data_IF_958911942956
#
_entry.id   IF_958911942956
#
_cell.length_a   1.000
_cell.length_b   1.000
_cell.length_c   1.000
_cell.angle_alpha   90.00
_cell.angle_beta   90.00
_cell.angle_gamma   90.00
#
_symmetry.space_group_name_H-M   'P 1'
#
loop_
_entity.id
_entity.type
_entity.pdbx_description
1 polymer ?
#
# COMPACT_ATOMS: atom_id res chain seq x y z
N UNK A 1 -26.67 -10.85 28.42
CA UNK A 1 -26.25 -12.05 27.19
C UNK A 1 -25.10 -10.59 26.19
N UNK A 2 -24.15 -10.48 26.67
CA UNK A 2 -23.17 -9.02 26.59
C UNK A 2 -22.21 -9.06 26.58
N UNK A 3 -21.35 -10.25 26.31
CA UNK A 3 -20.03 -10.74 27.03
C UNK A 3 -18.99 -11.01 25.69
N UNK A 4 -19.94 -11.31 24.24
CA UNK A 4 -18.82 -11.99 23.31
C UNK A 4 -18.94 -11.44 22.39
N UNK A 5 -18.67 -10.14 22.58
CA UNK A 5 -17.92 -8.60 21.04
C UNK A 5 -17.80 -7.76 21.60
N UNK A 6 -17.12 -7.90 23.17
CA UNK A 6 -15.62 -7.46 23.32
C UNK A 6 -14.33 -8.15 22.52
N UNK A 7 -14.50 -7.75 21.37
CA UNK A 7 -12.83 -8.32 20.85
C UNK A 7 -12.25 -6.91 21.58
N UNK A 8 -11.55 -7.21 22.54
CA UNK A 8 -11.01 -6.06 23.48
C UNK A 8 -10.16 -5.25 22.37
N UNK A 9 -10.20 -3.93 22.45
CA UNK A 9 -9.20 -3.10 20.96
C UNK A 9 -7.72 -3.43 21.21
N UNK A 10 -7.67 -4.53 21.93
CA UNK A 10 -5.58 -4.98 21.71
C UNK A 10 -6.20 -5.62 20.34
N UNK A 11 -6.99 -6.50 20.19
CA UNK A 11 -7.00 -7.50 19.05
C UNK A 11 -7.41 -6.99 17.71
N UNK A 12 -8.00 -6.03 18.07
CA UNK A 12 -7.68 -4.95 16.78
C UNK A 12 -6.48 -4.43 15.93
N UNK A 13 -5.62 -4.01 17.16
CA UNK A 13 -4.41 -3.41 16.74
C UNK A 13 -3.31 -4.48 16.58
N UNK A 14 -3.59 -5.67 17.03
CA UNK A 14 -2.89 -6.98 16.73
C UNK A 14 -2.83 -7.37 15.27
N UNK A 15 -4.14 -7.44 15.22
CA UNK A 15 -4.54 -7.65 13.61
C UNK A 15 -4.00 -7.18 12.13
N UNK A 16 -4.66 -5.74 12.70
CA UNK A 16 -4.38 -4.69 11.96
C UNK A 16 -2.63 -4.72 11.64
N UNK A 17 -1.84 -4.40 12.64
CA UNK A 17 -0.68 -4.08 12.89
C UNK A 17 0.51 -5.56 12.20
N UNK A 18 -0.39 -6.66 12.73
CA UNK A 18 0.47 -8.14 11.96
C UNK A 18 0.30 -7.81 10.37
N UNK A 19 -1.25 -7.28 9.85
CA UNK A 19 -1.08 -7.68 8.83
C UNK A 19 -0.68 -6.78 8.06
N UNK A 20 -0.33 -5.27 8.15
CA UNK A 20 0.47 -4.03 7.79
C UNK A 20 2.02 -4.96 7.51
N UNK A 21 2.90 -5.35 8.98
CA UNK A 21 3.63 -6.12 8.79
C UNK A 21 3.86 -7.12 7.76
N UNK A 22 2.74 -8.01 8.54
CA UNK A 22 3.00 -9.08 7.02
C UNK A 22 3.49 -9.03 6.02
N UNK A 23 2.27 -8.15 5.06
CA UNK A 23 2.46 -7.59 3.69
C UNK A 23 3.72 -6.62 3.18
N UNK A 24 4.02 -6.07 4.34
CA UNK A 24 5.23 -5.62 4.01
C UNK A 24 6.58 -6.11 3.90
N UNK A 25 6.62 -7.29 5.02
CA UNK A 25 7.85 -7.69 5.02
C UNK A 25 7.97 -9.33 4.34
N UNK A 26 7.09 -9.80 3.49
CA UNK A 26 7.00 -10.81 3.07
C UNK A 26 6.71 -10.95 1.41
N UNK A 27 7.74 -9.62 1.12
CA UNK A 27 7.42 -8.70 -0.60
C UNK A 27 6.14 -9.76 -1.36
N UNK A 28 5.18 -10.57 -0.46
CA UNK A 28 3.61 -10.76 -1.75
C UNK A 28 2.77 -9.85 -0.80
N UNK A 29 2.73 -8.78 -1.48
CA UNK A 29 1.91 -7.85 -1.64
C UNK A 29 0.78 -7.99 -2.40
N UNK A 30 0.62 -9.27 -2.90
CA UNK A 30 -0.27 -10.12 -3.59
C UNK A 30 -1.79 -11.08 -3.08
N UNK A 31 -1.20 -10.90 -1.58
CA UNK A 31 -1.74 -12.08 -0.79
C UNK A 31 -2.56 -11.68 0.23
N UNK A 32 -1.92 -10.55 1.61
CA UNK A 32 -2.36 -9.83 1.99
C UNK A 32 -2.33 -8.34 2.18
N UNK A 33 -3.85 -8.46 2.26
CA UNK A 33 -4.80 -6.70 2.15
C UNK A 33 -4.52 -5.46 3.17
N UNK A 34 -2.92 -5.63 3.85
CA UNK A 34 -2.53 -4.33 4.44
C UNK A 34 -2.83 -3.15 4.29
N UNK A 35 -3.03 -2.82 3.26
CA UNK A 35 -3.95 -1.12 3.30
C UNK A 35 -5.56 -1.74 3.23
N UNK A 36 -5.92 -2.56 2.98
CA UNK A 36 -7.46 -2.97 3.55
C UNK A 36 -7.55 -2.84 5.08
N UNK A 37 -6.63 -3.54 6.16
CA UNK A 37 -6.40 -3.92 7.17
C UNK A 37 -6.54 -2.03 7.83
N UNK A 38 -5.29 -1.22 7.06
CA UNK A 38 -5.35 0.22 7.70
C UNK A 38 -6.74 0.61 7.66
N UNK A 39 -7.33 0.98 6.30
CA UNK A 39 -8.97 1.51 6.38
C UNK A 39 -9.64 0.69 7.48
N UNK A 40 -9.83 -0.13 7.62
CA UNK A 40 -10.21 -1.13 8.33
C UNK A 40 -10.44 -0.78 10.00
N UNK A 41 -9.23 -0.50 10.36
CA UNK A 41 -8.20 0.26 11.20
C UNK A 41 -8.93 1.40 11.67
N UNK A 42 -9.08 2.54 10.72
CA UNK A 42 -9.45 3.22 10.95
C UNK A 42 -10.89 3.66 10.88
N UNK A 43 -11.77 2.91 10.40
CA UNK A 43 -13.38 2.68 10.48
C UNK A 43 -13.31 2.44 11.89
N UNK A 44 -12.62 1.48 12.22
CA UNK A 44 -12.96 0.80 13.53
C UNK A 44 -12.77 1.85 14.75
N UNK A 45 -11.67 2.93 14.31
CA UNK A 45 -11.46 4.04 15.17
C UNK A 45 -12.61 4.98 15.18
N UNK A 46 -13.16 5.34 14.07
CA UNK A 46 -14.47 6.62 14.08
C UNK A 46 -15.44 5.80 15.18
N UNK A 47 -16.14 4.67 15.17
CA UNK A 47 -16.65 3.87 15.94
C UNK A 47 -16.52 3.63 17.53
N UNK A 48 -15.26 4.22 17.72
CA UNK A 48 -15.02 4.33 19.19
C UNK A 48 -14.10 3.20 19.69
N UNK A 49 -14.03 2.14 18.72
CA UNK A 49 -13.18 0.58 19.43
C UNK A 49 -11.69 0.99 19.18
N UNK A 50 -11.56 1.79 19.16
CA UNK A 50 -9.62 1.95 18.75
C UNK A 50 -9.58 3.59 19.01
N UNK A 51 -8.69 4.25 19.78
CA UNK A 51 -7.84 5.45 19.26
C UNK A 51 -7.23 5.49 18.21
N UNK A 52 -7.81 6.49 17.32
CA UNK A 52 -7.53 6.97 15.92
C UNK A 52 -5.81 7.17 16.07
N UNK A 53 -4.83 8.29 17.23
CA UNK A 53 -3.75 8.29 16.94
C UNK A 53 -2.51 6.54 16.92
N UNK A 54 -3.55 5.60 18.03
CA UNK A 54 -2.44 4.80 18.55
C UNK A 54 -2.59 3.80 17.18
N UNK A 55 -3.65 3.58 16.19
CA UNK A 55 -3.93 3.11 15.28
C UNK A 55 -2.60 3.96 13.72
N UNK A 56 -2.78 5.08 14.15
CA UNK A 56 -1.79 5.98 12.92
C UNK A 56 -0.62 5.04 13.43
N UNK A 57 0.36 5.79 14.64
CA UNK A 57 1.25 5.08 15.28
C UNK A 57 1.61 3.66 14.78
N UNK A 58 0.68 3.22 15.14
CA UNK A 58 1.14 1.19 15.24
C UNK A 58 1.15 0.91 13.40
N UNK A 59 0.17 1.27 12.52
CA UNK A 59 0.34 1.14 11.27
C UNK A 59 1.65 1.67 10.35
N UNK A 60 1.93 2.54 10.79
CA UNK A 60 3.17 3.46 10.41
C UNK A 60 4.50 3.04 11.13
N UNK A 61 4.55 2.05 12.61
CA UNK A 61 5.54 1.40 12.68
C UNK A 61 5.71 0.10 12.04
N UNK A 62 5.01 -0.54 12.01
CA UNK A 62 4.41 -1.75 11.51
C UNK A 62 4.77 -1.81 9.65
N UNK A 63 4.63 -0.63 9.21
CA UNK A 63 4.99 -0.67 7.92
C UNK A 63 6.55 -0.35 7.50
N UNK A 64 6.92 0.72 8.64
CA UNK A 64 8.73 0.89 8.77
C UNK A 64 9.38 -0.64 8.90
N UNK A 65 9.06 -1.30 9.93
CA UNK A 65 9.91 -2.22 10.61
C UNK A 65 9.70 -3.49 9.54
N UNK A 66 8.36 -3.37 8.76
CA UNK A 66 8.29 -4.92 7.81
C UNK A 66 9.48 -4.14 6.24
N UNK A 67 9.09 -2.67 6.08
CA UNK A 67 10.56 -2.97 5.21
C UNK A 67 11.41 -2.51 5.42
N UNK A 68 11.84 -2.50 6.79
CA UNK A 68 13.27 -2.62 6.70
C UNK A 68 13.63 -4.26 6.94
N UNK A 69 12.91 -5.07 7.92
CA UNK A 69 12.89 -6.50 6.85
C UNK A 69 13.45 -6.84 5.79
N UNK A 70 12.40 -5.89 4.83
CA UNK A 70 12.96 -6.14 3.79
C UNK A 70 14.25 -5.69 3.27
N UNK A 71 14.61 -4.65 3.24
CA UNK A 71 16.08 -4.03 3.32
C UNK A 71 17.37 -4.76 4.04
N UNK A 72 16.81 -5.37 5.07
CA UNK A 72 17.93 -6.42 5.42
C UNK A 72 17.79 -7.78 4.44
N UNK A 73 16.78 -8.27 4.82
CA UNK A 73 16.29 -9.12 3.50
C UNK A 73 17.33 -9.03 2.03
N UNK A 74 17.16 -8.35 0.84
CA UNK A 74 17.61 -7.58 0.12
C UNK A 74 19.51 -7.55 0.56
N UNK A 75 19.40 -6.79 1.10
CA UNK A 75 21.07 -6.58 1.97
C UNK A 75 22.03 -7.70 1.65
N UNK A 76 21.51 -9.16 2.74
CA UNK A 76 22.12 -10.20 2.75
C UNK A 76 21.42 -11.34 1.59
N UNK A 77 20.62 -11.29 0.69
CA UNK A 77 20.06 -12.44 -0.19
C UNK A 77 20.03 -12.02 -1.47
N UNK A 78 20.25 -10.37 -1.58
CA UNK A 78 20.26 -9.99 -2.77
C UNK A 78 20.65 -10.87 -4.48
N UNK A 79 21.73 -11.08 -4.38
CA UNK A 79 21.99 -12.15 -5.53
C UNK A 79 21.64 -12.77 -5.43
N UNK A 80 21.09 -13.71 -4.77
CA UNK A 80 20.39 -14.98 -4.47
C UNK A 80 18.74 -14.82 -4.79
N UNK A 81 18.30 -13.42 -4.54
CA UNK A 81 16.91 -13.31 -5.24
C UNK A 81 16.58 -13.08 -6.08
N UNK A 82 17.80 -11.83 -6.84
CA UNK A 82 17.36 -11.42 -8.11
C UNK A 82 17.71 -12.37 -9.11
N UNK A 83 18.52 -13.80 -8.29
CA UNK A 83 18.86 -15.05 -9.57
C UNK A 83 17.60 -16.03 -9.30
N UNK A 84 16.53 -16.09 -8.64
CA UNK A 84 15.89 -16.89 -8.33
C UNK A 84 14.49 -16.65 -9.90
N UNK A 85 14.46 -17.84 -10.41
CA UNK A 85 13.97 -18.61 -11.58
C UNK A 85 12.41 -17.88 -11.74
N UNK A 86 11.67 -17.41 -9.97
CA UNK A 86 9.95 -17.14 -10.32
C UNK A 86 10.25 -15.29 -10.25
N UNK A 87 11.49 -14.80 -10.58
CA UNK A 87 11.44 -13.75 -11.02
C UNK A 87 11.79 -13.32 -12.33
N UNK A 88 12.11 -13.99 -12.98
CA UNK A 88 12.45 -13.81 -14.36
C UNK A 88 10.95 -13.57 -15.32
N UNK A 89 9.78 -14.35 -15.10
CA UNK A 89 8.65 -13.48 -15.55
C UNK A 89 8.26 -12.17 -15.09
N UNK A 90 9.16 -11.27 -13.97
CA UNK A 90 8.71 -9.90 -13.90
C UNK A 90 10.26 -9.25 -13.68
N UNK A 91 11.34 -9.90 -14.96
CA UNK A 91 12.67 -9.13 -14.73
C UNK A 91 12.57 -7.66 -15.37
N UNK A 92 11.82 -7.48 -16.46
CA UNK A 92 11.05 -6.30 -17.00
C UNK A 92 11.05 -5.39 -16.34
N UNK A 93 10.32 -5.70 -15.18
CA UNK A 93 9.87 -4.37 -13.46
C UNK A 93 10.97 -4.39 -12.76
N UNK A 94 11.69 -5.43 -12.49
CA UNK A 94 12.65 -5.46 -11.75
C UNK A 94 13.90 -4.53 -12.72
N UNK A 95 14.17 -4.78 -13.07
CA UNK A 95 15.49 -3.54 -14.45
C UNK A 95 14.67 -2.46 -14.37
N UNK A 96 13.42 -1.78 -14.65
CA UNK A 96 12.87 -0.44 -14.27
C UNK A 96 12.77 -0.15 -12.85
N UNK A 97 12.90 -0.90 -11.63
CA UNK A 97 12.76 -0.40 -10.46
C UNK A 97 14.06 -0.13 -10.19
N UNK A 98 15.17 -1.27 -10.56
CA UNK A 98 16.41 -0.98 -10.54
C UNK A 98 17.14 0.54 -11.12
N UNK A 99 16.75 0.85 -12.71
CA UNK A 99 16.80 2.01 -13.11
C UNK A 99 16.07 3.30 -12.69
N UNK A 100 15.24 2.95 -11.83
CA UNK A 100 14.37 4.00 -10.99
C UNK A 100 14.81 4.06 -9.83
N UNK A 101 15.68 3.25 -9.05
CA UNK A 101 16.40 3.37 -7.57
C UNK A 101 17.57 4.18 -8.24
N UNK A 102 18.28 3.86 -9.73
CA UNK A 102 19.76 4.26 -9.72
C UNK A 102 19.17 6.47 -9.87
N UNK A 103 18.37 6.36 -10.65
CA UNK A 103 18.00 7.84 -10.98
C UNK A 103 17.67 8.28 -9.80
N UNK A 104 16.80 7.99 -8.92
CA UNK A 104 15.91 8.74 -8.18
C UNK A 104 16.61 8.02 -6.69
N UNK A 105 17.49 7.51 -6.19
CA UNK A 105 17.82 7.37 -5.36
C UNK A 105 16.83 6.65 -3.90
N UNK A 106 17.50 7.93 -2.80
CA UNK A 106 16.19 7.74 -1.70
C UNK A 106 14.77 8.05 -2.07
N UNK A 107 14.68 8.90 -2.93
CA UNK A 107 13.16 9.18 -3.56
C UNK A 107 12.58 7.96 -3.85
N UNK A 108 13.18 7.27 -5.06
CA UNK A 108 13.01 5.53 -5.33
C UNK A 108 11.46 5.21 -4.26
N UNK A 109 12.61 4.92 -2.79
CA UNK A 109 11.64 4.39 -1.65
C UNK A 109 10.68 5.24 -1.40
N UNK A 110 10.24 6.39 -1.46
CA UNK A 110 9.18 7.34 -1.31
C UNK A 110 8.18 7.00 -2.05
N UNK A 111 8.70 7.30 -3.98
CA UNK A 111 7.68 6.88 -4.49
C UNK A 111 6.96 5.89 -5.07
N UNK A 112 8.07 4.59 -4.59
CA UNK A 112 7.92 3.04 -4.96
C UNK A 112 6.44 2.82 -3.74
N UNK A 113 6.08 3.31 -2.89
CA UNK A 113 5.24 2.98 -2.03
C UNK A 113 4.10 2.90 -2.60
N UNK A 114 3.69 3.94 -3.82
CA UNK A 114 2.26 4.51 -4.52
C UNK A 114 1.91 3.12 -5.25
N UNK A 115 3.02 2.18 -5.78
CA UNK A 115 2.45 1.83 -6.86
C UNK A 115 2.75 -0.12 -6.03
N UNK A 116 1.83 -1.09 -5.91
CA UNK A 116 2.16 -2.11 -5.25
C UNK A 116 2.97 -2.92 -5.79
N UNK A 117 3.16 -2.95 -7.00
CA UNK A 117 4.83 -3.35 -7.30
C UNK A 117 6.35 -3.11 -6.56
N UNK A 118 6.25 -1.87 -6.73
CA UNK A 118 7.52 -1.30 -6.37
C UNK A 118 7.12 -0.95 -5.03
N UNK A 119 6.49 -0.64 -4.12
CA UNK A 119 6.42 -0.88 -3.03
C UNK A 119 7.24 -2.13 -1.96
N UNK A 120 6.21 -3.24 -2.89
CA UNK A 120 6.66 -4.67 -2.61
C UNK A 120 8.67 -4.60 -2.99
N UNK A 121 8.83 -4.68 -3.80
CA UNK A 121 10.26 -4.67 -4.36
C UNK A 121 11.28 -4.20 -3.55
N UNK A 122 10.84 -3.00 -3.85
CA UNK A 122 12.08 -1.29 -3.40
C UNK A 122 12.51 -1.79 -2.54
N UNK A 123 12.09 -1.94 -0.99
CA UNK A 123 13.16 -2.43 0.17
C UNK A 123 14.22 -3.65 -0.22
N UNK A 124 13.57 -4.38 -1.07
CA UNK A 124 14.93 -5.46 -0.76
C UNK A 124 15.81 -5.00 -2.12
N UNK A 125 15.74 -3.86 -2.90
CA UNK A 125 16.22 -3.52 -3.98
C UNK A 125 17.22 -2.53 -3.68
N UNK A 126 17.30 -1.47 -2.72
CA UNK A 126 17.79 -1.17 -1.62
C UNK A 126 18.24 -1.70 -1.02
N UNK A 127 18.32 -2.85 -0.35
CA UNK A 127 19.55 -3.45 0.46
C UNK A 127 20.36 -4.18 -0.32
N UNK A 128 19.85 -4.56 -1.23
CA UNK A 128 20.81 -5.45 -2.32
C UNK A 128 21.89 -4.37 -2.81
N UNK A 129 21.40 -3.36 -3.44
CA UNK A 129 22.26 -2.43 -3.37
C UNK A 129 23.11 -1.83 -2.92
N UNK A 130 23.51 -2.04 -1.41
CA UNK A 130 23.70 -1.43 -0.28
C UNK A 130 24.13 -0.13 -0.39
N UNK A 131 22.36 0.64 -0.44
CA UNK A 131 22.43 2.00 -0.10
C UNK A 131 22.08 1.91 1.56
N UNK A 132 23.05 3.02 2.18
CA UNK A 132 23.31 3.36 3.53
C UNK A 132 22.12 3.26 4.25
N UNK A 133 21.85 2.40 5.56
CA UNK A 133 20.10 2.19 6.16
C UNK A 133 20.02 3.25 6.66
N UNK A 134 20.82 4.55 6.87
CA UNK A 134 20.15 5.51 7.64
C UNK A 134 19.25 6.66 6.53
N UNK A 135 19.94 6.09 5.23
CA UNK A 135 18.99 7.10 4.21
C UNK A 135 18.27 6.29 3.49
N UNK A 136 17.98 5.08 3.84
CA UNK A 136 16.72 3.88 3.10
C UNK A 136 16.10 4.47 4.12
N UNK A 137 16.13 4.83 5.69
CA UNK A 137 15.14 4.29 6.72
C UNK A 137 14.53 5.69 7.15
N UNK A 138 15.06 7.03 6.44
CA UNK A 138 14.42 8.04 6.31
C UNK A 138 13.77 8.31 5.38
N UNK A 139 13.86 7.75 4.38
CA UNK A 139 12.53 7.97 3.34
C UNK A 139 11.59 6.89 3.90
N UNK A 140 11.65 6.06 3.97
CA UNK A 140 11.06 4.95 4.10
C UNK A 140 10.11 5.58 5.26
N UNK A 141 10.73 6.24 6.38
CA UNK A 141 9.79 6.49 7.62
C UNK A 141 8.87 7.76 7.61
N UNK A 142 9.47 8.58 6.42
CA UNK A 142 8.68 9.48 5.79
C UNK A 142 7.61 9.24 4.79
N UNK A 143 7.58 7.78 4.21
CA UNK A 143 6.51 7.48 3.16
C UNK A 143 5.28 6.83 4.01
N UNK A 144 6.12 6.01 5.13
CA UNK A 144 5.31 5.33 5.92
C UNK A 144 4.54 5.88 6.69
N UNK A 145 4.87 7.27 7.50
CA UNK A 145 3.83 8.25 8.08
C UNK A 145 2.51 8.67 7.04
N UNK A 146 3.39 8.95 5.78
CA UNK A 146 2.34 9.64 4.77
C UNK A 146 1.28 8.74 4.83
N UNK A 147 1.72 7.60 4.16
CA UNK A 147 1.26 6.37 3.73
C UNK A 147 0.03 5.86 4.90
N UNK A 148 0.55 5.32 6.30
CA UNK A 148 -0.04 4.91 6.94
C UNK A 148 -1.12 5.93 7.62
N UNK A 149 -0.95 7.26 8.00
CA UNK A 149 -1.48 8.09 8.09
C UNK A 149 -2.88 8.60 7.34
N UNK A 150 -2.77 8.34 5.87
CA UNK A 150 -3.10 8.91 4.78
C UNK A 150 -4.21 8.08 4.85
N UNK A 151 -4.66 6.47 5.05
CA UNK A 151 -5.47 5.14 4.77
C UNK A 151 -6.03 4.81 5.97
N UNK A 152 -5.71 5.33 7.29
CA UNK A 152 -5.88 5.47 8.55
C UNK A 152 -6.96 6.24 8.66
N UNK A 153 -6.39 7.57 8.50
CA UNK A 153 -7.37 8.84 8.68
C UNK A 153 -8.74 8.68 7.24
N UNK A 154 -8.14 8.59 6.12
CA UNK A 154 -9.32 7.86 5.15
C UNK A 154 -10.38 6.73 5.49
N UNK A 155 -10.30 5.67 6.49
CA UNK A 155 -11.12 5.01 6.83
C UNK A 155 -12.08 5.63 8.07
N UNK A 156 -10.97 6.44 8.78
CA UNK A 156 -11.98 7.35 9.88
C UNK A 156 -12.87 7.89 9.05
N UNK A 157 -12.74 8.99 8.40
CA UNK A 157 -13.95 9.65 7.58
C UNK A 157 -14.67 8.84 6.94
N UNK A 158 -14.28 7.83 6.11
CA UNK A 158 -15.38 7.17 5.34
C UNK A 158 -15.82 6.70 6.89
N UNK A 159 -15.96 5.83 7.86
CA UNK A 159 -16.76 5.41 8.77
C UNK A 159 -17.44 6.03 9.07
N UNK A 160 -17.32 7.38 9.79
CA UNK A 160 -17.47 8.92 9.96
C UNK A 160 -18.50 8.99 9.28
N UNK A 161 -18.70 9.29 8.36
CA UNK A 161 -20.04 9.68 6.61
C UNK A 161 -20.56 8.73 6.18
N UNK A 162 -20.20 7.40 6.77
CA UNK A 162 -21.50 6.34 6.75
C UNK A 162 -21.76 6.36 7.83
N UNK A 163 -21.51 6.42 9.15
CA UNK A 163 -22.43 6.79 9.91
C UNK A 163 -23.82 8.12 10.07
N UNK A 164 -23.23 9.54 9.67
CA UNK A 164 -23.86 10.17 9.25
C UNK A 164 -24.74 10.25 7.92
N UNK A 165 -24.18 9.65 7.19
CA UNK A 165 -25.62 8.98 5.78
C UNK A 165 -26.11 7.95 6.01
N UNK A 166 -26.18 6.76 7.21
CA UNK A 166 -26.99 6.14 7.80
C UNK A 166 -28.26 6.57 7.86
N UNK A 167 -28.08 7.63 9.34
CA UNK A 167 -28.50 8.45 9.90
C UNK A 167 -29.76 8.91 9.67
N UNK A 168 -29.22 9.78 8.62
CA UNK A 168 -29.86 10.72 7.85
C UNK A 168 -30.94 9.91 6.34
N UNK A 169 -30.37 9.20 5.91
CA UNK A 169 -31.15 8.52 4.55
C UNK A 169 -31.45 6.65 4.20
N UNK A 170 -30.98 6.40 5.65
CA UNK A 170 -31.05 4.83 5.76
C UNK A 170 -29.85 4.14 4.93
N UNK A 171 -29.73 2.57 6.04
CA UNK A 171 -28.27 2.11 5.58
C UNK A 171 -28.33 1.99 4.20
N UNK A 172 -29.39 1.09 3.14
CA UNK A 172 -29.11 0.59 2.15
C UNK A 172 -28.50 2.03 1.09
N UNK A 173 -29.47 3.13 1.00
CA UNK A 173 -29.19 4.37 0.45
C UNK A 173 -27.68 4.44 0.61
N UNK A 174 -26.71 4.79 1.64
CA UNK A 174 -25.22 4.73 2.31
C UNK A 174 -24.51 3.68 1.35
N UNK A 175 -25.17 2.03 1.59
CA UNK A 175 -24.29 1.41 1.04
C UNK A 175 -24.04 1.48 -0.54
N UNK A 176 -25.41 1.41 -0.80
CA UNK A 176 -24.89 2.47 -2.54
C UNK A 176 -24.42 3.18 -2.98
N UNK A 177 -24.18 4.52 -2.33
CA UNK A 177 -23.47 5.29 -2.69
C UNK A 177 -22.21 5.08 -2.74
N UNK A 178 -21.50 4.29 -1.63
CA UNK A 178 -20.01 3.80 -1.67
C UNK A 178 -19.66 2.58 -2.36
N UNK A 179 -20.49 2.41 -3.12
CA UNK A 179 -20.93 1.12 -4.23
C UNK A 179 -20.49 2.05 -5.55
N UNK A 180 -21.27 3.25 -5.69
CA UNK A 180 -21.26 3.84 -6.55
C UNK A 180 -20.06 4.67 -6.80
N UNK A 181 -19.28 5.14 -5.98
CA UNK A 181 -18.38 6.26 -5.95
C UNK A 181 -16.94 4.46 -6.03
N UNK A 182 -16.69 3.60 -5.72
CA UNK A 182 -15.41 2.49 -6.08
C UNK A 182 -15.90 1.94 -7.04
N UNK A 183 -17.08 1.71 -7.90
CA UNK A 183 -17.42 1.37 -8.91
C UNK A 183 -16.88 2.50 -9.83
N UNK A 184 -17.08 4.26 -10.05
CA UNK A 184 -16.76 5.23 -10.71
C UNK A 184 -15.19 5.41 -10.73
N UNK A 185 -14.78 5.18 -9.58
CA UNK A 185 -13.02 5.12 -9.13
C UNK A 185 -12.39 3.84 -10.13
N UNK A 186 -12.88 2.90 -9.97
CA UNK A 186 -12.64 1.39 -10.73
C UNK A 186 -12.60 1.33 -12.54
N UNK A 187 -14.16 2.36 -12.76
CA UNK A 187 -14.01 2.71 -14.33
C UNK A 187 -13.48 3.35 -14.47
N UNK A 188 -12.94 4.69 -13.89
CA UNK A 188 -11.97 5.61 -14.11
C UNK A 188 -10.37 5.04 -14.32
N UNK A 189 -9.94 4.11 -13.59
CA UNK A 189 -8.87 3.80 -13.67
C UNK A 189 -8.98 2.58 -14.40
N UNK A 190 -9.30 1.80 -14.89
CA UNK A 190 -9.50 1.24 -15.99
C UNK A 190 -9.33 1.70 -17.86
N UNK A 191 -10.51 3.07 -17.48
CA UNK A 191 -10.64 3.90 -18.64
C UNK A 191 -9.08 4.30 -18.89
N UNK A 192 -8.69 5.02 -17.91
CA UNK A 192 -7.08 5.60 -18.16
C UNK A 192 -5.92 4.86 -18.37
N UNK A 193 -6.23 3.40 -18.28
CA UNK A 193 -5.23 2.47 -18.75
C UNK A 193 -5.80 2.20 -20.23
N UNK A 194 -7.19 2.37 -20.59
CA UNK A 194 -7.61 1.72 -21.89
C UNK A 194 -7.04 3.36 -23.15
N UNK A 195 -6.95 4.23 -22.53
CA UNK A 195 -6.67 5.67 -23.13
C UNK A 195 -5.22 5.49 -23.33
N UNK A 196 -4.49 5.05 -22.27
CA UNK A 196 -2.86 5.54 -22.90
C UNK A 196 -2.39 4.26 -23.83
N UNK A 197 -3.17 3.00 -24.07
CA UNK A 197 -3.32 2.12 -24.93
C UNK A 197 -3.47 2.70 -26.38
N UNK A 198 -4.43 3.26 -26.67
CA UNK A 198 -5.24 4.14 -27.77
C UNK A 198 -4.09 4.92 -28.38
N UNK A 199 -3.29 5.94 -27.36
CA UNK A 199 -2.71 6.55 -27.80
C UNK A 199 -1.25 6.57 -28.35
N UNK A 200 -0.71 5.19 -28.17
CA UNK A 200 0.25 4.26 -28.44
C UNK A 200 0.04 3.84 -29.63
N UNK A 201 -1.06 3.21 -30.04
CA UNK A 201 -1.03 2.44 -31.54
C UNK A 201 -1.51 3.77 -32.57
N UNK A 202 -1.87 4.91 -31.71
CA UNK A 202 -2.02 5.85 -32.91
C UNK A 202 -0.84 6.67 -33.44
N UNK A 203 0.37 6.35 -32.73
CA UNK A 203 1.45 7.45 -32.70
C UNK A 203 2.24 6.61 -33.50
N UNK A 204 2.56 4.86 -33.34
CA UNK A 204 2.74 4.16 -34.00
C UNK A 204 2.29 4.25 -35.89
N UNK A 205 1.34 4.10 -35.81
CA UNK A 205 0.28 4.46 -37.27
C UNK A 205 0.65 5.55 -37.84
N UNK A 206 1.09 6.59 -37.20
CA UNK A 206 1.37 7.79 -38.12
C UNK A 206 3.08 8.00 -38.63
N UNK A 207 3.81 7.29 -37.65
CA UNK A 207 5.11 7.35 -37.72
C UNK A 207 6.11 6.26 -39.04
N UNK A 208 5.04 5.20 -39.19
CA UNK A 208 5.99 3.67 -39.66
C UNK A 208 5.01 3.91 -41.12
N UNK A 209 4.67 5.40 -41.44
CA UNK A 209 4.26 5.53 -43.16
C UNK A 209 5.29 6.58 -43.56
N UNK A 210 6.85 6.66 -43.34
CA UNK A 210 7.36 7.64 -44.06
C UNK A 210 8.57 6.82 -44.01
#
# INVERSE_FOLDING_TARGET
>A
MHRILDIAPVWIYLTVGLLVFAEDAIFVGFVIPGETAAVLGGVAASQGHVLLWVMILLVVAAAIIGDSVGYEVGKHFGSRLLAASYLDKHRGRLDKAQDFLARRGGWAVFLGRFTAFFRAVMPALVGASRMPYPKFLSFNAFGGIVWGTTFVVLGYVAGNSYEKVAKTVGRDMAIAVVVIVVVALIVWKLRERRQGKKLESEYHATHDGR
#
